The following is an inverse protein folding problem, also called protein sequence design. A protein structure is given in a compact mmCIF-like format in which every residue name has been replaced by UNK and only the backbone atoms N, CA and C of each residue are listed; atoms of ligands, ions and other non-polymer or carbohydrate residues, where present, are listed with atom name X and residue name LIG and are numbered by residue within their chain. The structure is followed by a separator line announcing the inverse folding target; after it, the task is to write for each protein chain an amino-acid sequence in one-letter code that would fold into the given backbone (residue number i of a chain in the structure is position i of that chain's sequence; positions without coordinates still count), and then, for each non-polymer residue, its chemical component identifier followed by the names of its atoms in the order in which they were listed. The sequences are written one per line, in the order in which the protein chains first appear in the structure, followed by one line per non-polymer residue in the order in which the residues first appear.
data_IF_914914118885
#
_entry.id   IF_914914118885
#
_cell.length_a   1.000
_cell.length_b   1.000
_cell.length_c   1.000
_cell.angle_alpha   90.00
_cell.angle_beta   90.00
_cell.angle_gamma   90.00
#
_symmetry.space_group_name_H-M   'P 1'
#
loop_
_entity.id
_entity.type
_entity.pdbx_description
1 polymer ?
#
# COMPACT_ATOMS: atom_id res chain seq x y z
N UNK A 1 57.67 10.19 0.25
CA UNK A 1 57.45 8.47 0.31
C UNK A 1 56.16 8.32 0.58
N UNK A 2 54.97 8.57 0.24
CA UNK A 2 54.35 7.62 -1.13
C UNK A 2 53.44 5.97 0.42
N UNK A 3 52.80 5.70 0.60
CA UNK A 3 51.55 5.97 -0.10
C UNK A 3 50.74 4.67 0.54
N UNK A 4 49.46 4.49 -0.13
CA UNK A 4 49.02 3.10 0.46
C UNK A 4 47.11 3.64 1.55
N UNK A 5 46.75 4.69 0.87
CA UNK A 5 45.39 4.65 0.14
C UNK A 5 44.83 3.12 -0.05
N UNK A 6 43.31 2.86 0.45
CA UNK A 6 42.56 2.48 0.53
C UNK A 6 42.72 0.72 0.43
N UNK A 7 42.30 0.12 1.65
CA UNK A 7 42.11 -1.70 1.75
C UNK A 7 40.54 -1.47 2.55
N UNK A 8 39.85 -0.67 1.74
CA UNK A 8 38.03 -1.16 2.03
C UNK A 8 38.50 -2.89 1.35
N UNK A 9 38.15 -4.18 2.20
CA UNK A 9 37.90 -5.21 1.39
C UNK A 9 36.62 -5.26 0.97
N UNK A 10 36.34 -5.41 -0.85
CA UNK A 10 35.35 -6.14 -1.36
C UNK A 10 34.52 -6.53 -0.65
N UNK A 11 33.53 -6.25 -0.23
CA UNK A 11 32.31 -7.07 0.12
C UNK A 11 32.44 -8.59 -0.45
N UNK A 12 31.99 -9.78 -0.32
CA UNK A 12 31.39 -10.66 -0.52
C UNK A 12 30.64 -11.00 -1.41
N UNK A 13 30.87 -10.88 -2.54
CA UNK A 13 29.97 -11.38 -3.32
C UNK A 13 28.89 -12.45 -3.66
N UNK A 14 27.91 -12.35 -3.23
CA UNK A 14 26.76 -12.80 -2.70
C UNK A 14 26.21 -13.38 -3.81
N UNK A 15 26.22 -14.99 -4.39
CA UNK A 15 25.77 -15.74 -5.42
C UNK A 15 24.08 -15.69 -5.05
N UNK A 16 23.52 -14.59 -5.83
CA UNK A 16 21.58 -15.05 -5.51
C UNK A 16 21.13 -16.00 -6.93
N UNK A 17 21.85 -16.63 -7.24
CA UNK A 17 21.24 -17.33 -8.64
C UNK A 17 20.31 -18.48 -8.29
N UNK A 18 20.74 -18.62 -7.09
CA UNK A 18 19.59 -19.56 -6.33
C UNK A 18 18.33 -18.88 -5.04
N UNK A 19 18.28 -17.71 -5.31
CA UNK A 19 17.66 -17.13 -4.37
C UNK A 19 15.86 -16.92 -5.25
N UNK A 20 15.39 -17.98 -4.24
CA UNK A 20 13.88 -18.12 -4.32
C UNK A 20 13.45 -16.80 -4.00
N UNK A 21 13.06 -15.73 -4.38
CA UNK A 21 11.83 -14.71 -4.48
C UNK A 21 11.16 -14.80 -3.91
N UNK A 22 9.87 -15.34 -2.80
CA UNK A 22 8.85 -15.59 -2.68
C UNK A 22 9.09 -14.97 -1.32
N UNK A 23 7.72 -14.52 -0.27
CA UNK A 23 7.73 -14.49 1.08
C UNK A 23 7.68 -15.57 1.59
N UNK A 24 8.45 -15.30 2.54
CA UNK A 24 8.42 -16.53 3.77
C UNK A 24 7.52 -17.12 4.29
N UNK A 25 6.83 -15.85 4.38
CA UNK A 25 4.99 -16.00 4.77
C UNK A 25 4.27 -15.67 4.23
N UNK A 26 2.97 -16.76 4.19
CA UNK A 26 1.91 -16.93 2.71
C UNK A 26 0.96 -15.62 3.37
N UNK A 27 0.41 -15.26 2.57
CA UNK A 27 -0.76 -13.64 2.82
C UNK A 27 -1.65 -14.21 3.83
N UNK A 28 -2.33 -13.50 4.66
CA UNK A 28 -3.12 -13.71 5.32
C UNK A 28 -4.77 -13.62 4.21
N UNK A 29 -5.28 -15.14 4.72
CA UNK A 29 -6.19 -15.91 3.80
C UNK A 29 -7.35 -14.45 3.94
N UNK A 30 -7.62 -13.87 4.78
CA UNK A 30 -8.58 -12.93 4.93
C UNK A 30 -8.01 -11.38 4.24
N UNK A 31 -7.00 -11.57 3.40
CA UNK A 31 -6.42 -10.27 2.95
C UNK A 31 -6.25 -10.66 1.11
N UNK A 32 -6.62 -9.59 0.43
CA UNK A 32 -6.62 -9.79 -0.74
C UNK A 32 -5.66 -8.21 -1.51
N UNK A 33 -4.46 -8.94 -2.34
CA UNK A 33 -3.57 -8.17 -2.71
C UNK A 33 -4.00 -7.48 -3.87
N UNK A 34 -3.93 -6.07 -3.69
CA UNK A 34 -4.87 -5.07 -4.99
C UNK A 34 -3.74 -4.19 -5.44
N UNK A 35 -3.87 -3.81 -6.88
CA UNK A 35 -3.18 -2.77 -7.58
C UNK A 35 -3.84 -1.67 -7.87
N UNK A 36 -3.50 -0.79 -6.56
CA UNK A 36 -4.24 0.56 -6.32
C UNK A 36 -3.20 1.72 -6.38
N UNK A 37 -3.47 2.68 -7.12
CA UNK A 37 -2.99 4.27 -7.30
C UNK A 37 -3.34 4.79 -5.94
N UNK A 38 -2.15 5.59 -5.34
CA UNK A 38 -2.30 6.65 -4.18
C UNK A 38 -1.16 7.43 -4.33
N UNK A 39 -2.20 8.98 -3.91
CA UNK A 39 -1.29 10.23 -4.17
C UNK A 39 -0.04 10.04 -3.07
N UNK A 40 1.48 10.71 -4.06
CA UNK A 40 2.66 10.44 -3.57
C UNK A 40 3.01 11.09 -2.03
N UNK A 41 2.43 12.37 -2.23
CA UNK A 41 2.17 13.11 -0.74
C UNK A 41 1.32 12.06 0.21
N UNK A 42 0.32 11.71 0.42
CA UNK A 42 -0.37 10.62 1.61
C UNK A 42 1.15 9.43 1.73
N UNK A 43 1.39 8.96 0.47
CA UNK A 43 2.76 7.87 0.95
C UNK A 43 3.70 8.46 1.88
N UNK A 44 4.11 9.56 1.42
CA UNK A 44 5.31 9.96 2.41
C UNK A 44 4.62 10.56 3.77
N UNK A 45 3.56 11.60 3.92
CA UNK A 45 3.10 11.47 4.99
C UNK A 45 2.77 10.58 6.03
N UNK A 46 2.17 9.26 5.38
CA UNK A 46 1.63 8.00 5.73
C UNK A 46 3.04 7.52 6.72
N UNK A 47 4.48 7.14 5.62
CA UNK A 47 5.67 6.87 6.14
C UNK A 47 5.69 7.32 7.38
N UNK A 48 6.25 8.68 7.00
CA UNK A 48 6.58 9.31 8.04
C UNK A 48 6.15 9.19 9.60
N UNK A 49 4.42 9.02 9.96
CA UNK A 49 4.07 8.76 10.70
C UNK A 49 4.38 7.38 11.50
N UNK A 50 4.40 6.42 10.56
CA UNK A 50 4.56 5.19 10.91
C UNK A 50 5.94 5.15 11.43
N UNK A 51 6.69 5.67 11.01
CA UNK A 51 8.31 5.98 11.61
C UNK A 51 8.44 6.40 12.51
N UNK A 52 8.03 7.70 13.15
CA UNK A 52 7.70 8.28 14.24
C UNK A 52 7.07 7.91 15.47
N UNK A 53 6.34 6.36 15.37
CA UNK A 53 5.54 5.94 15.93
C UNK A 53 6.53 4.50 16.42
N UNK A 54 7.51 4.14 15.71
CA UNK A 54 8.49 3.04 15.66
C UNK A 54 8.46 1.55 15.17
N UNK A 55 7.02 1.47 14.24
CA UNK A 55 6.10 0.53 13.80
C UNK A 55 5.04 0.71 13.02
N UNK A 56 4.56 -0.08 12.43
CA UNK A 56 3.78 -0.73 11.80
C UNK A 56 3.65 -0.71 10.19
N UNK A 57 2.66 -1.04 9.38
CA UNK A 57 3.36 -1.12 7.57
C UNK A 57 1.77 -0.48 7.53
N UNK A 58 2.47 0.16 5.96
CA UNK A 58 1.63 1.18 5.30
C UNK A 58 -0.26 0.56 4.66
N UNK A 59 -0.04 -0.97 4.58
CA UNK A 59 -1.28 -1.58 4.17
C UNK A 59 -1.80 -1.63 5.90
N UNK A 60 -1.65 -1.46 7.16
CA UNK A 60 -2.24 -2.04 8.42
C UNK A 60 -3.18 -0.62 8.25
N UNK A 61 -2.21 0.29 7.94
CA UNK A 61 -2.25 2.08 8.41
C UNK A 61 -3.59 2.00 7.04
N UNK A 62 -3.53 1.65 6.09
CA UNK A 62 -4.70 2.07 5.21
C UNK A 62 -6.26 1.30 5.32
N UNK A 63 -5.59 0.21 5.99
CA UNK A 63 -7.17 -1.02 6.27
C UNK A 63 -7.72 0.09 7.41
N UNK A 64 -6.96 0.31 8.28
CA UNK A 64 -7.76 0.80 9.81
C UNK A 64 -8.19 2.09 9.24
N UNK A 65 -8.08 3.32 8.04
CA UNK A 65 -8.12 4.35 7.98
C UNK A 65 -9.77 3.94 7.14
N UNK A 66 -9.66 3.26 6.16
CA UNK A 66 -10.74 2.69 4.95
C UNK A 66 -11.87 1.98 6.31
N UNK A 67 -11.48 1.30 7.51
CA UNK A 67 -12.79 0.61 8.34
C UNK A 67 -12.98 1.78 8.97
N UNK A 68 -12.19 2.47 9.91
CA UNK A 68 -12.77 4.06 10.25
C UNK A 68 -14.05 4.90 9.29
N UNK A 69 -13.30 4.83 8.28
CA UNK A 69 -14.01 5.62 7.07
C UNK A 69 -15.53 4.73 6.88
N UNK A 70 -15.50 3.61 6.60
CA UNK A 70 -16.89 2.61 6.38
C UNK A 70 -17.80 2.89 7.58
N UNK A 71 -17.08 3.18 8.84
CA UNK A 71 -18.00 2.96 10.25
C UNK A 71 -18.76 4.55 10.60
N UNK A 72 -17.73 5.53 9.79
CA UNK A 72 -18.33 7.00 9.71
C UNK A 72 -18.92 7.76 8.73
N UNK A 73 -19.21 7.38 7.16
CA UNK A 73 -19.45 7.94 6.41
C UNK A 73 -20.83 7.56 5.55
N UNK A 74 -21.94 8.89 5.27
CA UNK A 74 -22.67 9.39 4.46
C UNK A 74 -22.36 9.83 3.20
N UNK A 75 -22.10 10.93 3.53
CA UNK A 75 -21.81 12.11 3.14
C UNK A 75 -20.39 11.69 1.59
N UNK A 76 -19.33 11.18 1.64
CA UNK A 76 -18.77 11.04 0.71
C UNK A 76 -18.95 9.83 -0.22
N UNK A 77 -19.54 9.04 0.08
CA UNK A 77 -20.48 8.18 -0.53
C UNK A 77 -21.68 8.46 -1.43
N UNK A 78 -21.80 9.41 -0.89
CA UNK A 78 -23.51 10.60 -1.84
C UNK A 78 -22.70 11.16 -2.73
N UNK A 79 -21.38 11.62 -2.41
CA UNK A 79 -20.37 12.34 -3.81
C UNK A 79 -20.41 11.55 -4.84
N UNK A 80 -20.13 10.21 -4.65
CA UNK A 80 -20.44 9.20 -5.73
C UNK A 80 -21.47 8.52 -5.99
N UNK A 81 -22.84 9.10 -5.70
CA UNK A 81 -23.88 8.55 -5.93
C UNK A 81 -24.41 8.75 -7.43
N UNK A 82 -24.68 8.09 -8.05
CA UNK A 82 -25.33 8.11 -10.05
C UNK A 82 -26.56 8.91 -9.51
N UNK A 83 -26.37 10.48 -10.64
CA UNK A 83 -27.61 10.54 -10.15
C UNK A 83 -28.60 10.14 -10.82
N UNK A 84 -29.84 10.00 -10.05
CA UNK A 84 -31.09 8.72 -10.25
C UNK A 84 -30.93 9.02 -12.24
N UNK A 85 -30.19 7.01 -12.17
CA UNK A 85 -30.75 6.95 -13.24
C UNK A 85 -32.20 6.65 -13.46
N UNK A 86 -32.82 7.19 -14.21
CA UNK A 86 -34.35 6.85 -14.41
C UNK A 86 -34.42 5.16 -15.09
N UNK A 87 -34.81 4.80 -14.17
CA UNK A 87 -35.12 3.36 -14.48
C UNK A 87 -36.55 3.71 -16.21
N UNK A 88 -35.57 2.69 -16.74
CA UNK A 88 -36.39 2.46 -18.13
C UNK A 88 -37.50 2.22 -18.42
N UNK A 89 -38.30 3.23 -19.06
CA UNK A 89 -39.67 2.97 -19.00
C UNK A 89 -40.30 1.76 -19.77
N UNK A 90 -40.90 1.01 -18.65
CA UNK A 90 -41.27 -0.40 -19.26
C UNK A 90 -42.47 0.16 -20.32
N UNK A 91 -42.19 -0.11 -21.65
CA UNK A 91 -43.62 0.15 -22.15
C UNK A 91 -43.94 -0.69 -22.43
N UNK A 92 -45.27 -1.34 -21.19
CA UNK A 92 -46.62 -1.97 -21.17
C UNK A 92 -47.00 -1.87 -22.89
N UNK A 93 -46.41 -2.91 -23.12
CA UNK A 93 -47.25 -3.07 -24.56
C UNK A 93 -48.46 -3.90 -23.90
#
# INVERSE_FOLDING_TARGET
MSTNDDDFEMAEEYDFTHAVRGPVIPPNPNQTRIWVYVDNDLLQWGRAQLDALGGGTFDELMNEALRMYRDNTDVILARFKPPHVKAPRTKRS
#
